data_IF_263359907178
#
_entry.id   IF_263359907178
#
_cell.length_a   1.000
_cell.length_b   1.000
_cell.length_c   1.000
_cell.angle_alpha   90.00
_cell.angle_beta   90.00
_cell.angle_gamma   90.00
#
_symmetry.space_group_name_H-M   'P 1'
#
loop_
_entity.id
_entity.type
_entity.pdbx_description
1 polymer ?
#
# COMPACT_ATOMS: atom_id res chain seq x y z
N UNK A 1 -23.61 22.94 -12.78
CA UNK A 1 -23.88 21.49 -13.21
C UNK A 1 -22.33 20.67 -13.31
N UNK A 2 -22.70 20.37 -12.15
CA UNK A 2 -21.50 19.17 -11.35
C UNK A 2 -21.51 17.92 -11.93
N UNK A 3 -20.07 17.58 -12.56
CA UNK A 3 -20.01 16.75 -12.89
C UNK A 3 -19.01 15.89 -12.10
N UNK A 4 -20.26 14.92 -11.59
CA UNK A 4 -20.04 14.24 -10.46
C UNK A 4 -18.93 12.82 -11.77
N UNK A 5 -17.76 12.84 -11.63
CA UNK A 5 -16.87 12.23 -11.39
C UNK A 5 -17.57 10.57 -11.12
N UNK A 6 -17.50 9.76 -11.74
CA UNK A 6 -17.86 8.17 -11.87
C UNK A 6 -16.52 7.59 -11.88
N UNK A 7 -16.16 7.64 -10.29
CA UNK A 7 -15.28 6.91 -9.75
C UNK A 7 -15.58 5.37 -9.89
N UNK A 8 -14.47 4.24 -10.11
CA UNK A 8 -14.72 3.00 -10.16
C UNK A 8 -15.07 3.02 -8.62
N UNK A 9 -16.19 2.37 -8.32
CA UNK A 9 -17.08 1.79 -6.85
C UNK A 9 -16.43 0.69 -6.44
N UNK A 10 -16.01 0.69 -5.02
CA UNK A 10 -15.26 -0.74 -4.77
C UNK A 10 -15.27 -1.95 -4.63
N UNK A 11 -16.99 -1.65 -5.23
CA UNK A 11 -17.86 -3.24 -5.76
C UNK A 11 -16.78 -3.39 -6.92
N UNK A 12 -16.92 -2.26 -8.07
CA UNK A 12 -16.12 -2.48 -9.21
C UNK A 12 -14.54 -2.96 -9.12
N UNK A 13 -13.77 -2.69 -8.31
CA UNK A 13 -12.83 -2.87 -8.27
C UNK A 13 -12.46 -4.09 -7.59
N UNK A 14 -14.01 -4.47 -6.95
CA UNK A 14 -13.22 -5.77 -5.96
C UNK A 14 -13.73 -7.20 -7.71
N UNK A 15 -14.83 -6.43 -8.18
CA UNK A 15 -15.08 -7.41 -9.35
C UNK A 15 -13.83 -7.38 -10.48
N UNK A 16 -13.29 -6.71 -10.51
CA UNK A 16 -12.38 -6.04 -11.55
C UNK A 16 -11.02 -7.25 -10.95
N UNK A 17 -10.54 -7.20 -9.27
CA UNK A 17 -9.51 -7.67 -8.45
C UNK A 17 -9.94 -9.19 -8.59
N UNK A 18 -11.39 -9.23 -8.31
CA UNK A 18 -11.60 -11.13 -8.17
C UNK A 18 -11.91 -11.55 -9.59
N UNK A 19 -11.99 -11.09 -10.89
CA UNK A 19 -12.26 -11.25 -12.24
C UNK A 19 -10.84 -11.67 -13.19
N UNK A 20 -9.87 -11.59 -12.52
CA UNK A 20 -7.93 -11.45 -12.48
C UNK A 20 -7.84 -12.90 -12.72
N UNK A 21 -8.59 -14.19 -12.49
CA UNK A 21 -7.87 -15.80 -12.52
C UNK A 21 -7.91 -15.43 -14.55
N UNK A 22 -8.14 -14.60 -15.71
CA UNK A 22 -7.71 -14.75 -16.72
C UNK A 22 -7.90 -13.31 -17.36
N UNK A 23 -6.46 -13.17 -18.43
CA UNK A 23 -6.14 -11.80 -18.94
C UNK A 23 -6.48 -11.12 -19.81
N UNK A 24 -7.56 -11.98 -20.04
CA UNK A 24 -8.52 -11.14 -21.13
C UNK A 24 -9.19 -10.35 -20.60
N UNK A 25 -9.68 -10.41 -19.06
CA UNK A 25 -10.94 -9.59 -18.42
C UNK A 25 -10.51 -7.97 -18.30
N UNK A 26 -9.39 -7.68 -17.80
CA UNK A 26 -8.70 -6.86 -17.66
C UNK A 26 -8.46 -5.70 -18.71
N UNK A 27 -8.37 -5.66 -19.76
CA UNK A 27 -8.33 -4.64 -20.63
C UNK A 27 -9.51 -4.38 -21.02
N UNK A 28 -10.68 -5.52 -21.13
CA UNK A 28 -12.03 -4.75 -21.16
C UNK A 28 -12.31 -4.05 -20.31
N UNK A 29 -11.71 -3.85 -19.10
CA UNK A 29 -12.74 -3.54 -18.19
C UNK A 29 -11.71 -1.94 -18.06
N UNK A 30 -10.81 -1.88 -18.44
CA UNK A 30 -9.81 -0.59 -18.87
C UNK A 30 -9.78 0.32 -19.65
N UNK A 31 -10.52 -0.36 -20.45
CA UNK A 31 -11.19 0.18 -22.22
C UNK A 31 -12.49 0.86 -21.93
N UNK A 32 -13.35 0.58 -21.15
CA UNK A 32 -14.64 0.95 -20.95
C UNK A 32 -14.91 2.21 -19.84
N UNK A 33 -13.89 2.73 -19.28
CA UNK A 33 -13.85 3.77 -18.04
C UNK A 33 -13.61 4.89 -18.68
N UNK A 34 -14.22 6.25 -19.31
CA UNK A 34 -13.34 7.30 -19.39
C UNK A 34 -12.12 7.13 -18.26
N UNK A 35 -10.97 7.63 -18.72
CA UNK A 35 -10.10 7.24 -18.40
C UNK A 35 -9.50 9.31 -17.54
N UNK A 36 -9.76 9.24 -16.41
CA UNK A 36 -9.57 10.85 -15.96
C UNK A 36 -8.03 11.11 -16.70
N UNK A 37 -8.05 12.30 -16.88
CA UNK A 37 -6.15 12.99 -17.32
C UNK A 37 -5.91 12.69 -16.30
N UNK A 38 -4.89 11.37 -16.02
CA UNK A 38 -3.95 11.18 -15.35
C UNK A 38 -2.84 12.04 -15.03
N UNK A 39 -2.16 12.44 -14.27
CA UNK A 39 -1.17 13.26 -14.00
C UNK A 39 0.19 12.43 -14.65
N UNK A 40 1.12 13.00 -15.41
CA UNK A 40 1.99 12.49 -16.03
C UNK A 40 3.22 12.59 -15.34
N UNK A 41 4.10 11.62 -14.94
CA UNK A 41 5.03 12.03 -14.46
C UNK A 41 6.38 12.66 -14.64
N UNK A 42 7.39 12.48 -14.51
CA UNK A 42 8.57 13.76 -15.05
C UNK A 42 9.64 12.61 -16.23
N UNK A 43 10.57 13.65 -16.94
CA UNK A 43 11.14 12.75 -17.61
C UNK A 43 12.01 13.11 -17.49
N UNK A 44 12.75 13.09 -16.05
CA UNK A 44 13.62 12.87 -15.39
C UNK A 44 13.44 12.66 -14.14
N UNK A 45 13.54 10.81 -14.11
CA UNK A 45 13.31 10.19 -12.78
C UNK A 45 14.37 11.08 -11.39
N UNK A 46 15.47 11.00 -11.78
CA UNK A 46 16.54 11.10 -11.24
C UNK A 46 16.33 12.62 -10.44
N UNK A 47 15.52 13.43 -10.85
CA UNK A 47 14.80 14.77 -10.30
C UNK A 47 14.17 14.30 -9.13
N UNK A 48 13.65 13.25 -8.82
CA UNK A 48 12.77 13.16 -7.55
C UNK A 48 13.75 12.56 -6.34
N UNK A 49 12.93 12.78 -5.31
CA UNK A 49 13.87 11.97 -3.81
C UNK A 49 13.88 10.91 -3.95
N UNK A 50 15.01 10.62 -3.48
CA UNK A 50 16.07 8.85 -3.65
C UNK A 50 14.63 8.21 -2.88
N UNK A 51 14.24 8.76 -1.01
CA UNK A 51 13.29 7.90 -0.54
C UNK A 51 11.91 7.55 -1.25
N UNK A 52 11.88 6.25 -1.46
CA UNK A 52 10.43 5.93 -2.14
C UNK A 52 9.63 5.94 -0.87
N UNK A 53 10.17 5.46 0.20
CA UNK A 53 9.26 5.03 1.64
C UNK A 53 8.65 6.62 2.21
N UNK A 54 9.16 7.58 1.59
CA UNK A 54 8.51 9.04 2.16
C UNK A 54 7.62 9.81 1.49
N UNK A 55 6.16 9.31 1.65
CA UNK A 55 5.32 9.31 0.68
C UNK A 55 4.22 10.72 1.25
N UNK A 56 4.68 11.03 2.44
CA UNK A 56 4.02 11.83 3.06
C UNK A 56 3.61 13.68 2.37
N UNK A 57 4.81 14.11 1.97
CA UNK A 57 5.49 14.87 0.94
C UNK A 57 4.55 15.12 0.08
N UNK A 58 3.78 13.42 -0.67
CA UNK A 58 3.17 13.75 -1.69
C UNK A 58 1.89 13.19 -1.37
N UNK A 59 1.36 12.98 -0.79
CA UNK A 59 -0.35 12.90 -0.17
C UNK A 59 -0.97 14.11 0.19
N UNK A 60 -2.23 13.83 0.10
CA UNK A 60 -2.98 15.52 0.24
C UNK A 60 -2.81 15.08 1.56
N UNK A 61 -4.02 16.04 2.31
CA UNK A 61 -3.81 16.29 3.86
C UNK A 61 -5.48 16.36 3.56
N UNK A 62 -6.22 16.39 5.49
CA UNK A 62 -7.42 16.25 5.80
C UNK A 62 -7.40 17.90 6.36
N UNK A 63 -8.33 18.41 6.66
CA UNK A 63 -8.71 20.08 7.36
C UNK A 63 -7.96 20.17 8.70
N UNK A 64 -7.38 18.90 9.47
CA UNK A 64 -6.97 18.79 10.39
C UNK A 64 -5.64 18.49 10.59
N UNK A 65 -4.77 18.63 8.80
CA UNK A 65 -3.50 18.72 8.38
C UNK A 65 -2.50 16.62 8.42
N UNK A 66 -3.83 15.70 8.59
CA UNK A 66 -3.43 14.69 8.72
C UNK A 66 -3.25 13.89 7.08
N UNK A 67 -2.00 13.34 6.66
CA UNK A 67 -1.90 12.53 5.51
C UNK A 67 -3.29 11.86 5.55
N UNK A 68 -3.53 11.83 4.33
CA UNK A 68 -4.32 11.43 3.70
C UNK A 68 -4.24 9.57 2.55
N UNK A 69 -4.53 8.28 2.97
CA UNK A 69 -3.46 7.28 2.03
C UNK A 69 -4.13 7.39 1.32
N UNK A 70 -3.44 7.09 0.08
CA UNK A 70 -4.25 6.20 -1.39
C UNK A 70 -5.36 5.68 -1.07
N UNK A 71 -6.08 5.12 -2.00
CA UNK A 71 -7.59 4.40 -2.19
C UNK A 71 -7.12 2.97 -2.12
N UNK A 72 -6.06 2.83 -2.94
CA UNK A 72 -6.12 2.25 -3.75
C UNK A 72 -4.29 1.31 -3.64
N UNK A 73 -4.16 0.01 -3.00
CA UNK A 73 -3.30 -0.44 -3.22
C UNK A 73 -2.87 -2.03 -3.76
N UNK A 74 -1.95 -2.10 -3.96
CA UNK A 74 -1.38 -3.63 -4.25
C UNK A 74 -0.51 -4.03 -3.98
N UNK A 75 0.01 -5.25 -3.47
CA UNK A 75 1.04 -6.18 -3.30
C UNK A 75 0.93 -7.02 -3.82
N UNK A 76 2.25 -7.25 -4.77
CA UNK A 76 2.83 -8.06 -5.41
C UNK A 76 3.98 -8.51 -4.76
N UNK A 77 3.97 -9.86 -4.37
CA UNK A 77 5.03 -10.59 -3.86
C UNK A 77 5.82 -11.39 -5.45
N UNK A 78 7.28 -10.91 -4.82
CA UNK A 78 7.76 -11.73 -6.38
C UNK A 78 9.17 -12.22 -6.14
N UNK A 79 9.27 -13.66 -6.77
CA UNK A 79 10.65 -14.32 -6.82
C UNK A 79 11.30 -13.88 -7.59
N UNK A 80 12.86 -13.87 -7.15
CA UNK A 80 13.97 -13.57 -8.31
C UNK A 80 14.03 -15.40 -9.22
N UNK A 81 14.32 -14.96 -10.43
CA UNK A 81 14.53 -16.52 -11.43
C UNK A 81 15.95 -16.78 -11.29
N UNK A 82 16.83 -16.25 -11.16
CA UNK A 82 18.19 -16.45 -10.99
C UNK A 82 18.76 -17.05 -10.03
N UNK A 83 20.30 -17.18 -9.73
CA UNK A 83 21.05 -17.85 -9.12
C UNK A 83 21.40 -16.49 -8.19
N UNK A 84 22.29 -15.74 -9.15
CA UNK A 84 22.97 -14.62 -8.48
C UNK A 84 22.25 -13.49 -9.43
N UNK A 85 22.00 -12.45 -8.88
CA UNK A 85 22.00 -11.14 -9.55
C UNK A 85 22.85 -10.80 -10.64
N UNK A 86 22.81 -10.46 -11.82
CA UNK A 86 23.91 -9.40 -12.86
C UNK A 86 23.28 -8.00 -13.25
N UNK A 87 24.17 -7.80 -13.60
CA UNK A 87 24.14 -5.97 -13.89
C UNK A 87 22.94 -5.75 -14.63
N UNK A 88 23.00 -6.83 -15.99
CA UNK A 88 21.40 -6.69 -16.56
C UNK A 88 20.38 -6.81 -16.47
N UNK A 89 19.87 -7.75 -15.25
CA UNK A 89 18.69 -7.56 -14.49
C UNK A 89 18.59 -6.82 -13.90
N UNK A 90 19.66 -6.10 -13.02
CA UNK A 90 19.49 -4.83 -12.09
C UNK A 90 19.11 -3.60 -12.95
N UNK A 91 19.43 -3.19 -14.57
CA UNK A 91 19.41 -2.57 -15.33
C UNK A 91 17.53 -2.96 -15.83
N UNK A 92 17.45 -3.96 -15.92
CA UNK A 92 16.11 -4.19 -16.06
C UNK A 92 14.82 -3.75 -15.34
N UNK A 93 15.47 -4.12 -14.05
CA UNK A 93 14.28 -3.89 -13.23
C UNK A 93 14.34 -2.41 -12.65
N UNK A 94 15.43 -1.61 -12.77
CA UNK A 94 15.56 0.07 -12.66
C UNK A 94 14.87 0.32 -13.79
N UNK A 95 14.81 -0.37 -14.78
CA UNK A 95 14.59 0.20 -15.96
C UNK A 95 13.09 0.23 -16.33
N UNK A 96 12.11 -1.16 -15.71
CA UNK A 96 10.87 -0.90 -15.35
C UNK A 96 10.14 -0.18 -14.48
N UNK A 97 10.83 0.40 -13.15
CA UNK A 97 10.34 1.30 -12.04
C UNK A 97 10.21 2.74 -12.58
N UNK A 98 11.67 2.55 -13.12
CA UNK A 98 11.87 4.45 -14.21
C UNK A 98 10.54 5.23 -14.65
N UNK A 99 10.44 3.30 -15.73
CA UNK A 99 9.37 3.77 -16.62
C UNK A 99 8.13 4.14 -16.15
N UNK A 100 7.48 3.47 -14.64
CA UNK A 100 6.33 3.70 -14.08
C UNK A 100 6.76 5.40 -13.82
N UNK A 101 7.98 5.52 -13.19
CA UNK A 101 8.11 7.04 -12.71
C UNK A 101 7.82 8.28 -13.79
N UNK A 102 8.21 8.13 -15.45
CA UNK A 102 7.83 8.75 -16.19
C UNK A 102 6.58 8.75 -16.70
N UNK A 103 5.95 7.69 -16.38
CA UNK A 103 4.58 7.39 -16.63
C UNK A 103 3.01 8.06 -15.70
N UNK A 104 3.71 8.23 -14.28
CA UNK A 104 2.72 8.71 -13.94
C UNK A 104 3.26 9.54 -12.55
N UNK A 105 2.85 10.64 -12.52
CA UNK A 105 3.17 11.43 -11.45
C UNK A 105 3.11 11.12 -10.14
N UNK A 106 4.45 11.28 -8.88
CA UNK A 106 4.33 10.57 -7.78
C UNK A 106 3.41 11.63 -7.01
N UNK A 107 2.74 10.64 -6.63
CA UNK A 107 1.43 11.43 -5.77
C UNK A 107 0.41 10.47 -5.38
N UNK A 108 -0.73 10.85 -4.84
CA UNK A 108 -1.82 10.06 -4.77
C UNK A 108 -3.22 10.16 -5.89
N UNK A 109 -2.41 11.20 -6.68
CA UNK A 109 -3.48 10.89 -7.96
C UNK A 109 -2.73 10.60 -9.13
N UNK A 110 -1.23 10.03 -9.16
CA UNK A 110 -0.87 9.46 -9.86
C UNK A 110 -0.22 7.92 -9.41
N UNK A 111 1.35 7.72 -9.31
CA UNK A 111 1.45 6.41 -8.34
C UNK A 111 2.20 6.54 -7.26
N UNK A 112 2.30 6.04 -6.46
CA UNK A 112 3.01 5.72 -5.28
C UNK A 112 3.51 4.06 -5.67
N UNK A 113 5.03 4.33 -5.08
CA UNK A 113 5.56 2.31 -4.77
C UNK A 113 6.31 2.39 -4.00
N UNK A 114 6.95 1.56 -3.61
CA UNK A 114 8.08 1.28 -2.67
C UNK A 114 8.46 -0.19 -3.51
N UNK A 115 9.65 -0.59 -3.82
CA UNK A 115 10.48 -2.16 -3.34
C UNK A 115 11.56 -2.01 -2.56
N UNK A 116 10.87 -3.73 -1.87
CA UNK A 116 11.45 -3.99 -0.46
C UNK A 116 11.72 -5.65 -0.81
N UNK A 117 12.78 -5.80 -0.60
CA UNK A 117 13.92 -7.03 -0.79
C UNK A 117 13.89 -7.84 0.75
N UNK A 118 13.63 -9.38 0.78
CA UNK A 118 13.52 -9.66 1.95
C UNK A 118 14.97 -10.47 2.50
N UNK A 119 14.79 -10.94 3.75
CA UNK A 119 15.80 -11.17 4.60
C UNK A 119 16.57 -12.43 3.57
N UNK A 120 15.30 -13.04 3.21
CA UNK A 120 15.45 -14.36 2.34
C UNK A 120 16.41 -14.04 0.79
N UNK A 121 15.88 -12.95 0.47
CA UNK A 121 16.63 -12.60 -0.94
C UNK A 121 17.97 -12.96 -0.96
N UNK A 122 18.55 -12.15 0.18
CA UNK A 122 19.70 -11.90 0.63
C UNK A 122 20.71 -13.14 0.55
N UNK A 123 19.88 -13.84 1.91
CA UNK A 123 20.27 -15.51 2.33
C UNK A 123 20.49 -16.35 0.93
N UNK A 124 19.33 -16.03 -0.43
CA UNK A 124 19.80 -17.10 -1.13
C UNK A 124 20.53 -16.71 -2.56
N UNK A 125 20.63 -15.51 -3.12
CA UNK A 125 21.10 -14.92 -3.85
C UNK A 125 22.76 -14.27 -3.53
N UNK A 126 22.91 -14.33 -2.10
CA UNK A 126 24.79 -13.66 -1.62
C UNK A 126 25.06 -14.55 -0.34
N UNK A 127 24.16 -15.75 -0.20
CA UNK A 127 24.87 -16.37 0.89
C UNK A 127 25.21 -15.45 2.32
N UNK A 128 24.42 -13.99 2.56
CA UNK A 128 24.71 -13.16 3.18
C UNK A 128 23.29 -12.33 3.83
N UNK A 129 23.65 -11.59 5.06
CA UNK A 129 22.71 -10.70 5.51
C UNK A 129 23.41 -9.32 4.64
N UNK A 130 22.64 -8.57 4.27
CA UNK A 130 22.93 -6.80 3.26
C UNK A 130 23.66 -6.51 4.55
N UNK A 131 25.22 -5.96 3.92
CA UNK A 131 26.11 -5.61 4.66
C UNK A 131 25.65 -4.09 4.88
N UNK A 132 25.81 -3.79 6.74
CA UNK A 132 25.43 -2.93 7.46
C UNK A 132 23.81 -2.89 7.78
N UNK A 133 22.66 -4.06 6.90
CA UNK A 133 21.17 -3.22 7.68
C UNK A 133 21.93 -4.70 8.37
N UNK A 134 21.27 -4.89 9.68
CA UNK A 134 20.85 -6.14 10.62
C UNK A 134 19.10 -6.34 10.33
N UNK A 135 18.99 -7.49 9.55
CA UNK A 135 17.27 -7.33 9.17
C UNK A 135 17.08 -8.82 9.72
N UNK A 136 16.15 -9.39 10.86
CA UNK A 136 16.41 -10.50 11.02
C UNK A 136 15.12 -10.97 10.01
N UNK A 137 14.71 -12.47 10.08
CA UNK A 137 13.92 -12.83 9.89
C UNK A 137 12.35 -12.73 10.54
N UNK A 138 11.11 -12.66 9.57
CA UNK A 138 9.87 -12.25 10.28
C UNK A 138 9.94 -13.83 11.57
N UNK A 139 9.72 -13.19 13.13
CA UNK A 139 9.09 -14.57 14.15
C UNK A 139 7.95 -13.77 14.81
N UNK A 140 7.63 -14.92 15.37
CA UNK A 140 6.16 -14.39 16.19
C UNK A 140 6.43 -13.30 17.46
N UNK A 141 5.50 -12.20 17.33
CA UNK A 141 5.91 -11.12 18.10
C UNK A 141 5.57 -11.68 19.77
N UNK A 142 4.73 -12.26 20.01
CA UNK A 142 4.24 -12.66 21.34
C UNK A 142 3.51 -13.87 21.51
N UNK A 143 3.99 -14.68 22.61
CA UNK A 143 3.65 -15.95 22.59
C UNK A 143 2.79 -17.15 22.30
N UNK A 144 1.91 -16.15 21.81
CA UNK A 144 0.62 -16.40 21.43
C UNK A 144 -0.13 -16.61 20.13
N UNK A 145 0.79 -15.80 19.22
CA UNK A 145 0.84 -15.64 17.67
C UNK A 145 1.33 -17.13 17.78
N UNK A 146 0.84 -17.70 16.58
CA UNK A 146 1.54 -18.82 15.38
C UNK A 146 1.62 -17.92 13.58
N UNK A 147 1.90 -16.79 13.79
CA UNK A 147 2.30 -16.70 12.30
C UNK A 147 2.87 -17.80 10.94
N UNK A 148 2.55 -17.88 10.01
CA UNK A 148 3.19 -18.73 9.13
C UNK A 148 3.89 -17.44 8.31
N UNK A 149 5.13 -17.01 8.29
CA UNK A 149 6.06 -15.55 7.37
C UNK A 149 5.60 -16.09 5.92
N UNK A 150 5.55 -14.99 5.55
CA UNK A 150 5.24 -14.99 3.81
C UNK A 150 7.10 -15.06 3.50
N UNK A 151 7.66 -15.51 2.66
CA UNK A 151 9.09 -15.90 2.17
C UNK A 151 9.20 -15.36 0.90
N UNK A 152 8.99 -14.17 0.75
CA UNK A 152 9.42 -14.27 -1.17
C UNK A 152 10.36 -13.13 -0.75
N UNK A 153 11.25 -12.91 -1.89
CA UNK A 153 12.19 -12.21 -1.92
C UNK A 153 12.56 -11.09 -2.38
N UNK A 154 11.48 -10.69 -2.95
CA UNK A 154 10.47 -8.91 -2.69
C UNK A 154 9.06 -9.03 -2.55
N UNK A 155 9.00 -7.67 -2.46
CA UNK A 155 7.19 -6.99 -2.52
C UNK A 155 7.93 -5.98 -2.83
N UNK A 156 6.72 -5.54 -4.18
CA UNK A 156 6.27 -4.65 -4.93
C UNK A 156 5.13 -3.90 -3.89
N UNK A 157 4.97 -2.55 -3.73
CA UNK A 157 3.89 -1.74 -3.22
C UNK A 157 3.36 -0.69 -3.97
N UNK A 158 2.55 -0.93 -4.61
CA UNK A 158 1.66 0.21 -5.37
C UNK A 158 0.10 0.64 -4.68
N UNK A 159 0.29 2.06 -5.05
CA UNK A 159 -1.08 3.06 -4.22
C UNK A 159 -1.65 4.05 -5.34
N UNK A 160 -2.64 4.28 -5.17
CA UNK A 160 -3.17 5.92 -5.71
C UNK A 160 -4.45 5.56 -5.68
N UNK A 161 -4.71 6.76 -5.61
CA UNK A 161 -6.30 6.96 -5.48
C UNK A 161 -7.40 6.37 -6.40
N UNK A 162 -6.61 5.53 -7.65
CA UNK A 162 -7.39 5.60 -9.02
C UNK A 162 -6.56 3.72 -8.79
N UNK A 163 -7.93 2.90 -8.59
CA UNK A 163 -7.65 1.83 -8.83
C UNK A 163 -7.03 1.12 -10.09
N UNK A 164 -7.27 1.87 -11.37
CA UNK A 164 -6.96 1.62 -12.71
C UNK A 164 -5.47 2.31 -12.83
N UNK A 165 -4.90 2.84 -12.18
CA UNK A 165 -3.44 3.35 -11.81
C UNK A 165 -2.82 2.37 -11.37
N UNK A 166 -3.24 1.73 -10.36
CA UNK A 166 -2.03 0.29 -9.57
C UNK A 166 -2.64 -0.77 -10.53
N UNK A 167 -3.69 -0.79 -11.07
CA UNK A 167 -4.09 -2.19 -11.89
C UNK A 167 -3.24 -2.62 -13.23
N UNK A 168 -2.67 -0.82 -13.66
CA UNK A 168 -2.20 -0.51 -15.51
C UNK A 168 -0.46 -0.86 -14.82
N UNK A 169 -0.31 0.08 -13.50
CA UNK A 169 1.22 -0.17 -13.67
C UNK A 169 1.70 -1.64 -12.77
N UNK A 170 0.49 -2.45 -12.47
CA UNK A 170 0.79 -3.95 -12.27
C UNK A 170 0.36 -5.00 -13.38
N UNK A 171 0.20 -4.64 -14.13
CA UNK A 171 -0.23 -5.50 -15.34
C UNK A 171 1.33 -4.87 -16.45
N UNK A 172 2.00 -3.93 -16.75
CA UNK A 172 3.13 -3.20 -16.71
C UNK A 172 3.96 -4.12 -16.14
N UNK A 173 4.25 -3.94 -14.84
CA UNK A 173 5.28 -4.63 -14.63
C UNK A 173 5.37 -6.07 -14.93
N UNK A 174 4.25 -6.93 -15.06
CA UNK A 174 4.13 -8.40 -15.69
C UNK A 174 4.32 -8.76 -17.18
N UNK A 175 4.36 -7.01 -17.48
CA UNK A 175 4.88 -7.54 -18.93
C UNK A 175 3.34 -7.62 -19.97
N UNK A 176 2.03 -7.70 -19.57
CA UNK A 176 1.52 -7.42 -19.79
C UNK A 176 0.42 -6.31 -20.68
N UNK A 177 1.15 -5.20 -20.30
CA UNK A 177 0.97 -3.66 -20.92
C UNK A 177 2.37 -3.05 -21.46
N UNK A 178 2.19 -3.09 -22.58
CA UNK A 178 3.78 -2.13 -23.14
C UNK A 178 3.81 -0.65 -23.00
N UNK A 179 2.58 0.05 -22.47
CA UNK A 179 1.87 1.35 -22.52
C UNK A 179 1.16 1.61 -21.32
N UNK A 180 1.73 2.80 -21.06
CA UNK A 180 0.79 3.04 -20.00
C UNK A 180 0.73 4.84 -19.60
N UNK A 181 -0.37 5.37 -19.83
CA UNK A 181 -0.40 6.92 -19.39
C UNK A 181 0.13 7.71 -20.69
N UNK A 182 0.27 6.64 -22.00
CA UNK A 182 1.17 7.23 -23.17
C UNK A 182 2.41 7.42 -23.15
N UNK A 183 3.24 5.90 -21.52
CA UNK A 183 4.40 6.09 -21.79
C UNK A 183 4.49 4.17 -21.88
N UNK A 184 5.96 3.85 -23.00
CA UNK A 184 6.32 3.01 -22.99
C UNK A 184 6.92 2.81 -21.89
N UNK A 185 6.70 1.42 -20.94
CA UNK A 185 6.78 0.76 -20.13
C UNK A 185 8.01 -0.33 -20.21
N UNK A 186 8.48 -0.54 -19.41
CA UNK A 186 9.31 -1.87 -19.45
C UNK A 186 9.10 -2.64 -18.01
N UNK A 187 8.78 -4.13 -18.57
CA UNK A 187 8.54 -5.32 -17.37
C UNK A 187 9.69 -5.55 -16.63
N UNK A 188 9.54 -6.22 -15.73
CA UNK A 188 10.09 -7.03 -14.84
C UNK A 188 10.70 -8.15 -15.83
N UNK A 189 10.19 -8.72 -16.85
CA UNK A 189 10.99 -9.43 -17.68
C UNK A 189 10.51 -10.69 -17.00
N UNK A 190 12.06 -11.82 -17.21
CA UNK A 190 12.21 -12.69 -16.68
C UNK A 190 13.21 -13.20 -15.49
N UNK A 191 13.58 -11.36 -14.72
CA UNK A 191 14.27 -11.09 -13.62
C UNK A 191 12.92 -11.80 -12.50
N UNK A 192 11.82 -11.69 -12.71
CA UNK A 192 11.04 -11.75 -11.29
C UNK A 192 9.56 -12.49 -11.34
N UNK A 193 9.42 -13.44 -10.84
CA UNK A 193 8.20 -14.04 -11.09
C UNK A 193 7.35 -13.49 -10.32
N UNK A 194 5.84 -13.67 -10.19
CA UNK A 194 5.22 -13.17 -9.27
C UNK A 194 4.11 -14.54 -8.75
N UNK A 195 4.78 -14.68 -7.14
CA UNK A 195 4.49 -15.63 -6.40
C UNK A 195 2.52 -15.37 -5.48
N UNK A 196 3.10 -14.16 -5.37
CA UNK A 196 1.57 -14.05 -5.02
C UNK A 196 0.81 -12.55 -4.92
N UNK A 197 -0.30 -12.26 -4.58
CA UNK A 197 -0.82 -10.90 -5.28
C UNK A 197 -1.68 -10.85 -3.91
N UNK A 198 -1.52 -9.37 -3.23
CA UNK A 198 -2.95 -8.72 -1.94
C UNK A 198 -3.66 -7.58 -2.82
N UNK A 199 -4.80 -7.09 -2.65
CA UNK A 199 -5.23 -5.79 -3.01
C UNK A 199 -5.49 -5.30 -1.48
N UNK A 200 -5.63 -3.90 -1.42
CA UNK A 200 -6.41 -3.58 -0.34
C UNK A 200 -6.94 -1.89 -0.80
N UNK A 201 -7.81 -1.34 -0.11
CA UNK A 201 -8.28 -0.18 -0.29
C UNK A 201 -8.77 0.06 1.29
N UNK A 202 -8.62 1.22 1.60
CA UNK A 202 -8.27 2.55 2.71
C UNK A 202 -9.23 4.13 1.97
N UNK A 203 -9.75 4.74 3.03
CA UNK A 203 -10.05 5.63 2.86
C UNK A 203 -11.73 6.29 3.73
N UNK A 204 -11.63 7.64 3.46
CA UNK A 204 -12.91 8.17 4.55
C UNK A 204 -14.05 7.05 3.90
N UNK A 205 -15.07 7.42 5.03
CA UNK A 205 -16.56 6.98 4.83
C UNK A 205 -16.34 4.96 4.32
N UNK A 206 -15.08 4.33 4.25
CA UNK A 206 -15.33 2.96 4.00
C UNK A 206 -16.33 2.30 4.51
N UNK A 207 -16.11 1.76 5.97
CA UNK A 207 -17.19 1.66 7.01
C UNK A 207 -18.34 1.78 7.01
N UNK A 208 -18.75 2.45 6.44
CA UNK A 208 -20.15 3.60 6.68
C UNK A 208 -20.99 3.21 5.30
N UNK A 209 -20.02 2.85 4.15
CA UNK A 209 -20.63 2.27 2.90
C UNK A 209 -20.64 1.21 2.89
N UNK A 210 -19.85 0.47 4.01
CA UNK A 210 -20.44 -1.50 4.05
C UNK A 210 -20.43 -1.75 5.07
N UNK A 211 -21.40 -0.99 6.26
CA UNK A 211 -21.82 -1.51 6.97
C UNK A 211 -22.89 -2.84 7.28
N UNK A 212 -22.79 -3.72 5.52
CA UNK A 212 -22.82 -5.13 5.66
C UNK A 212 -21.98 -5.95 6.19
N UNK A 213 -21.17 -5.76 6.48
CA UNK A 213 -19.43 -6.03 7.35
C UNK A 213 -20.23 -7.25 8.26
N UNK A 214 -20.43 -8.28 8.62
CA UNK A 214 -20.08 -8.95 9.37
C UNK A 214 -19.23 -8.41 10.78
N UNK A 215 -20.28 -8.10 11.88
CA UNK A 215 -19.73 -7.77 13.11
C UNK A 215 -20.02 -6.45 13.29
N UNK A 216 -20.58 -5.38 12.45
CA UNK A 216 -20.77 -4.11 12.74
C UNK A 216 -22.40 -3.98 12.43
N UNK A 217 -22.78 -3.26 13.91
CA UNK A 217 -24.15 -3.30 14.15
C UNK A 217 -24.55 -2.37 13.61
N UNK A 218 -26.17 -2.83 13.51
CA UNK A 218 -27.12 -2.27 12.43
C UNK A 218 -27.63 -0.86 13.60
N UNK A 219 -27.80 -0.92 14.88
CA UNK A 219 -28.14 0.28 15.01
C UNK A 219 -27.14 1.22 15.83
N UNK A 220 -25.98 0.74 15.60
CA UNK A 220 -24.48 1.61 15.99
C UNK A 220 -23.77 1.89 14.96
N UNK A 221 -23.91 2.44 13.76
CA UNK A 221 -23.55 2.41 12.37
C UNK A 221 -22.06 3.21 12.94
N UNK A 222 -20.46 3.04 11.79
CA UNK A 222 -19.50 3.49 11.83
C UNK A 222 -19.64 4.63 11.42
N UNK A 223 -18.56 5.40 12.32
CA UNK A 223 -18.94 7.01 11.46
C UNK A 223 -18.54 6.99 10.04
N UNK A 224 -19.13 8.25 8.83
CA UNK A 224 -18.65 8.62 7.90
C UNK A 224 -17.17 8.74 7.66
N UNK A 225 -16.31 9.34 8.56
CA UNK A 225 -15.33 9.75 8.96
C UNK A 225 -14.03 9.02 8.56
N UNK A 226 -14.16 7.53 9.10
CA UNK A 226 -13.78 6.30 9.40
C UNK A 226 -13.09 5.65 8.72
N UNK A 227 -11.90 5.79 8.09
CA UNK A 227 -11.47 5.43 6.91
C UNK A 227 -11.20 3.96 7.63
N UNK A 228 -11.15 3.13 8.53
CA UNK A 228 -11.04 1.84 8.92
C UNK A 228 -12.19 1.44 9.52
N UNK A 229 -12.43 -0.21 9.73
CA UNK A 229 -13.64 -1.24 10.00
C UNK A 229 -13.16 -0.58 11.81
N UNK A 230 -12.03 -0.43 12.37
CA UNK A 230 -12.16 -0.39 13.31
C UNK A 230 -13.22 1.24 14.15
N UNK A 231 -13.00 2.26 13.45
CA UNK A 231 -13.92 3.10 13.67
C UNK A 231 -13.04 4.78 13.82
N UNK A 232 -11.97 3.78 13.78
CA UNK A 232 -11.24 5.32 14.01
C UNK A 232 -10.67 5.80 13.71
N UNK A 233 -9.85 7.25 13.36
CA UNK A 233 -8.92 7.61 12.24
C UNK A 233 -7.57 7.93 13.12
N UNK A 234 -6.61 7.74 12.46
CA UNK A 234 -5.02 7.74 12.99
C UNK A 234 -4.62 9.32 12.82
N UNK A 235 -4.68 10.38 13.65
CA UNK A 235 -3.75 11.42 12.97
C UNK A 235 -3.01 12.33 13.61
N UNK A 236 -2.03 11.36 14.38
CA UNK A 236 -0.89 11.72 15.09
C UNK A 236 0.42 12.23 14.56
N UNK A 237 0.94 13.08 14.02
CA UNK A 237 2.06 12.77 13.13
C UNK A 237 2.63 13.31 14.01
N UNK A 238 2.78 14.13 16.02
CA UNK A 238 3.79 14.44 16.50
C UNK A 238 4.47 12.83 17.30
N UNK A 239 3.77 11.67 17.00
CA UNK A 239 4.25 10.81 17.36
C UNK A 239 4.77 9.51 16.28
N UNK A 240 4.89 10.21 15.25
CA UNK A 240 6.10 9.68 13.94
C UNK A 240 7.50 9.65 15.03
N UNK A 241 8.27 8.29 14.59
CA UNK A 241 9.53 8.47 14.66
C UNK A 241 10.34 9.33 14.17
N UNK A 242 11.43 10.35 14.75
CA UNK A 242 12.29 11.28 13.35
C UNK A 242 13.02 10.57 12.49
N UNK A 243 13.26 11.34 11.09
CA UNK A 243 14.01 11.04 10.04
C UNK A 243 15.18 10.15 9.94
N UNK A 244 15.70 10.27 11.16
CA UNK A 244 17.21 9.92 11.37
C UNK A 244 17.29 8.14 11.77
N UNK A 245 15.95 8.03 12.54
CA UNK A 245 15.25 6.61 12.87
C UNK A 245 14.64 5.81 12.17
N UNK A 246 14.05 6.77 10.88
CA UNK A 246 13.52 5.77 9.64
C UNK A 246 14.55 5.33 8.51
N UNK A 247 15.04 6.32 8.22
CA UNK A 247 15.80 6.08 6.90
C UNK A 247 17.15 6.06 6.96
N UNK A 248 17.60 4.74 6.63
CA UNK A 248 18.78 4.47 6.58
C UNK A 248 20.00 5.56 6.20
N UNK A 249 20.87 5.89 6.96
CA UNK A 249 21.73 6.98 6.55
C UNK A 249 22.97 6.69 6.06
N UNK A 250 23.56 5.82 5.78
CA UNK A 250 24.47 5.57 5.42
C UNK A 250 24.86 4.23 4.75
N UNK A 251 25.73 3.69 3.81
CA UNK A 251 26.04 2.28 3.01
C UNK A 251 25.21 2.05 2.13
N UNK A 252 25.38 1.11 1.53
CA UNK A 252 24.78 0.92 0.10
C UNK A 252 23.02 0.44 0.21
N UNK A 253 22.68 1.02 1.04
CA UNK A 253 21.22 1.08 1.17
C UNK A 253 20.60 2.26 1.82
N UNK A 254 21.20 3.55 1.99
CA UNK A 254 21.10 4.68 2.28
C UNK A 254 20.09 5.47 1.27
N UNK A 255 19.38 6.13 2.12
CA UNK A 255 17.83 7.03 1.80
C UNK A 255 16.54 5.44 1.66
N UNK A 256 16.69 4.34 1.80
CA UNK A 256 16.31 3.28 2.37
C UNK A 256 15.38 3.14 3.19
N UNK A 257 14.70 2.42 3.55
CA UNK A 257 14.41 1.97 4.99
C UNK A 257 14.02 0.58 5.45
N UNK A 258 13.34 -0.02 6.55
CA UNK A 258 12.51 -1.63 6.53
C UNK A 258 11.67 -1.07 6.86
N UNK A 259 10.77 -2.51 6.44
CA UNK A 259 9.44 -2.38 5.71
C UNK A 259 8.95 -3.73 6.77
N UNK A 260 8.46 -3.44 7.75
CA UNK A 260 7.72 -5.05 8.06
C UNK A 260 6.31 -4.87 7.95
N UNK A 261 5.58 -6.02 7.16
CA UNK A 261 4.12 -6.14 6.78
C UNK A 261 3.44 -7.18 7.33
N UNK A 262 2.78 -6.91 7.96
CA UNK A 262 1.65 -7.89 9.11
C UNK A 262 0.12 -7.73 8.10
N UNK A 263 0.09 -8.98 8.34
CA UNK A 263 -1.89 -9.42 8.01
C UNK A 263 -2.73 -9.69 9.00
N UNK A 264 -3.41 -8.54 9.48
CA UNK A 264 -4.23 -9.11 10.77
C UNK A 264 -5.48 -8.87 10.37
N UNK A 265 -5.90 -10.37 11.05
CA UNK A 265 -7.51 -10.18 11.37
C UNK A 265 -8.56 -9.90 11.93
N UNK A 266 -8.92 -8.64 11.65
CA UNK A 266 -9.90 -8.08 12.73
C UNK A 266 -11.45 -8.86 13.20
N UNK A 267 -11.60 -8.93 14.33
CA UNK A 267 -13.13 -9.92 14.37
C UNK A 267 -13.73 -8.55 15.22
N UNK A 268 -14.72 -7.75 14.46
CA UNK A 268 -15.50 -7.04 14.36
C UNK A 268 -16.44 -7.46 15.54
N UNK A 269 -16.73 -8.45 15.12
CA UNK A 269 -17.72 -8.91 16.28
C UNK A 269 -17.96 -8.55 17.44
N UNK A 270 -16.65 -9.04 18.24
CA UNK A 270 -16.00 -8.61 19.36
C UNK A 270 -15.67 -7.16 19.68
N UNK A 271 -15.20 -6.61 18.52
CA UNK A 271 -15.21 -5.54 18.88
C UNK A 271 -16.13 -4.50 19.55
N UNK A 272 -17.50 -4.91 18.53
CA UNK A 272 -18.44 -3.63 18.26
C UNK A 272 -19.27 -4.48 19.77
N UNK A 273 -19.56 -5.79 19.66
CA UNK A 273 -20.45 -6.20 20.68
C UNK A 273 -19.93 -6.68 21.84
N UNK A 274 -18.74 -6.78 22.32
CA UNK A 274 -18.17 -6.81 23.67
C UNK A 274 -17.82 -5.87 24.06
N UNK A 275 -17.00 -4.95 23.45
CA UNK A 275 -16.35 -3.71 23.80
C UNK A 275 -17.74 -2.69 23.91
N UNK A 276 -17.44 -2.09 24.56
CA UNK A 276 -17.99 -0.37 24.74
C UNK A 276 -17.92 0.26 24.52
N UNK A 277 -17.81 1.76 23.38
CA UNK A 277 -17.16 2.66 23.08
C UNK A 277 -15.91 3.18 23.82
N UNK A 278 -16.11 3.19 25.43
CA UNK A 278 -15.35 3.48 26.21
C UNK A 278 -13.92 2.68 26.13
N UNK A 279 -14.31 1.43 26.48
CA UNK A 279 -13.49 0.33 26.34
C UNK A 279 -12.38 0.14 24.94
N UNK A 280 -13.15 0.64 24.01
CA UNK A 280 -12.61 0.41 22.55
C UNK A 280 -11.58 2.18 22.13
N UNK A 281 -12.11 2.68 22.83
CA UNK A 281 -11.46 4.32 23.11
C UNK A 281 -10.03 4.17 23.97
N UNK A 282 -10.00 3.71 25.09
CA UNK A 282 -9.02 2.99 26.15
C UNK A 282 -8.25 1.73 25.32
N UNK A 283 -8.47 1.04 24.60
CA UNK A 283 -7.56 0.27 23.83
C UNK A 283 -6.93 1.19 22.88
N UNK A 284 -7.35 1.66 22.17
CA UNK A 284 -6.83 2.20 20.81
C UNK A 284 -6.12 3.61 21.11
N UNK A 285 -6.30 4.55 22.14
CA UNK A 285 -5.42 6.10 22.50
C UNK A 285 -5.31 5.20 24.14
N UNK A 286 -5.36 5.39 24.85
CA UNK A 286 -5.28 5.21 26.29
C UNK A 286 -6.54 5.46 27.45
N UNK A 287 -6.44 4.80 28.83
CA UNK A 287 -7.29 4.44 29.44
C UNK A 287 -7.85 5.87 29.97
N UNK A 288 -6.53 6.74 30.37
CA UNK A 288 -7.06 8.32 30.71
C UNK A 288 -8.14 8.85 29.67
N UNK A 289 -7.37 8.92 28.19
CA UNK A 289 -8.99 9.50 26.97
C UNK A 289 -9.97 8.80 27.06
N UNK A 290 -10.23 7.77 27.47
CA UNK A 290 -11.93 6.83 27.76
C UNK A 290 -12.14 7.42 29.25
N UNK A 291 -11.72 7.54 30.03
CA UNK A 291 -12.21 8.55 31.45
C UNK A 291 -12.68 9.45 31.01
N UNK A 292 -11.94 10.50 30.66
CA UNK A 292 -12.02 12.05 30.09
C UNK A 292 -13.25 12.01 28.86
N UNK A 293 -13.40 11.12 28.20
CA UNK A 293 -14.68 11.34 27.15
C UNK A 293 -13.68 11.99 26.25
N UNK A 294 -12.71 12.37 26.29
CA UNK A 294 -11.47 13.26 25.39
C UNK A 294 -11.80 12.69 23.79
N UNK A 295 -11.95 12.00 23.39
CA UNK A 295 -11.89 11.45 21.73
C UNK A 295 -13.32 11.58 20.97
N UNK A 296 -13.73 12.26 20.52
CA UNK A 296 -14.56 12.76 19.85
C UNK A 296 -14.52 11.98 18.15
N UNK A 297 -15.93 11.64 17.97
CA UNK A 297 -16.05 11.07 16.53
C UNK A 297 -14.92 9.77 16.00
N UNK A 298 -14.61 9.68 14.81
CA UNK A 298 -13.52 8.59 14.23
C UNK A 298 -12.03 8.52 15.31
N UNK A 299 -11.97 9.55 16.19
CA UNK A 299 -10.57 10.15 16.78
C UNK A 299 -9.69 10.77 16.37
N UNK A 300 -10.69 11.65 16.54
CA UNK A 300 -10.42 13.16 16.01
C UNK A 300 -9.61 13.86 17.57
N UNK A 301 -8.26 13.90 17.63
CA UNK A 301 -7.66 14.69 18.94
C UNK A 301 -6.81 15.53 17.97
#
# INVERSE_FOLDING_TARGET
MSDSQRWLSKRDFMRVAVAIGGTSALSACLERTETPDLPRGTDDPSSLPPRQHAWNQFLERDDHGNVKQPRHHVLLYVDYTGDTPTESERETVEAAFTSLERAYQRGSHGLLFTVGYSPYYFERAFDSSPGGVDLPTPEALAPFEDPTPDDPDAVVHLASDYAQVVLAAEEALKGNRGTVNEVDVTDLGEVFEVRDRRTGFIGDGLPAENQDVQGIPDDEPVSEDAPLFMGFKSGFEKNQAPEEHVTIQDGPFADGTTQHISRIRLHLDQWYDQDSRSQRVSKMFCPAHAEQDTVEGPGDN
#
